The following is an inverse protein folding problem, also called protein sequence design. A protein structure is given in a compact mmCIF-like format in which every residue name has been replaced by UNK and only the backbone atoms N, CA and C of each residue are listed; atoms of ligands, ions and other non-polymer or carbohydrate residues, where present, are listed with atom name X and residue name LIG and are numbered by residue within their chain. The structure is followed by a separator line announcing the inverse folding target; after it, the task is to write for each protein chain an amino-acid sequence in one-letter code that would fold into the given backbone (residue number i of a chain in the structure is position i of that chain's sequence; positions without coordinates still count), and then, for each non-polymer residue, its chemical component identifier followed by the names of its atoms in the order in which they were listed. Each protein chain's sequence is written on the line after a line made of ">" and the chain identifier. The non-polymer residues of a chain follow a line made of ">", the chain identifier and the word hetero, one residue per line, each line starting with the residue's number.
data_IF_465542091496
#
_entry.id   IF_465542091496
#
_cell.length_a   1.000
_cell.length_b   1.000
_cell.length_c   1.000
_cell.angle_alpha   90.00
_cell.angle_beta   90.00
_cell.angle_gamma   90.00
#
_symmetry.space_group_name_H-M   'P 1'
#
loop_
_entity.id
_entity.type
_entity.pdbx_description
1 polymer ?
#
# COMPACT_ATOMS: atom_id res chain seq x y z
N UNK A 1 10.46 -5.43 -18.77
CA UNK A 1 11.76 -5.10 -18.64
C UNK A 1 12.43 -6.55 -17.81
N UNK A 2 13.68 -6.21 -17.64
CA UNK A 2 14.06 -7.48 -16.92
C UNK A 2 13.40 -7.81 -15.47
N UNK A 3 13.64 -8.81 -15.59
CA UNK A 3 12.69 -9.60 -13.80
C UNK A 3 14.30 -10.07 -13.35
N UNK A 4 14.64 -8.80 -12.69
CA UNK A 4 15.98 -9.22 -11.30
C UNK A 4 16.23 -10.37 -10.64
N UNK A 5 14.54 -10.69 -10.05
CA UNK A 5 14.77 -11.40 -9.04
C UNK A 5 14.92 -13.14 -9.86
N UNK A 6 14.24 -13.25 -11.31
CA UNK A 6 14.58 -14.53 -11.93
C UNK A 6 15.99 -14.31 -12.20
N UNK A 7 16.82 -13.90 -12.39
CA UNK A 7 18.01 -13.48 -13.35
C UNK A 7 18.95 -13.82 -11.65
N UNK A 8 18.83 -13.43 -10.51
CA UNK A 8 19.59 -13.36 -9.44
C UNK A 8 19.33 -15.00 -8.94
N UNK A 9 18.34 -15.89 -9.54
CA UNK A 9 18.33 -17.44 -9.41
C UNK A 9 19.31 -17.87 -10.34
N UNK A 10 18.94 -17.60 -11.54
CA UNK A 10 19.89 -18.04 -12.53
C UNK A 10 21.56 -18.15 -12.57
N UNK A 11 21.89 -16.85 -11.89
CA UNK A 11 23.39 -16.33 -11.71
C UNK A 11 23.53 -17.70 -10.43
N UNK A 12 22.85 -17.66 -9.15
CA UNK A 12 23.06 -18.24 -8.38
C UNK A 12 22.89 -19.80 -8.75
N UNK A 13 21.80 -20.57 -9.27
CA UNK A 13 22.26 -21.84 -10.13
C UNK A 13 23.79 -22.29 -11.05
N UNK A 14 24.71 -20.95 -11.08
CA UNK A 14 25.76 -20.68 -12.46
C UNK A 14 25.44 -20.66 -13.74
N UNK A 15 24.03 -20.29 -13.90
CA UNK A 15 23.58 -19.98 -15.42
C UNK A 15 24.32 -18.63 -15.35
N UNK A 16 25.12 -18.39 -16.83
CA UNK A 16 25.68 -16.65 -17.37
C UNK A 16 24.47 -15.88 -17.34
N UNK A 17 25.12 -14.51 -16.92
CA UNK A 17 23.81 -13.57 -17.20
C UNK A 17 23.61 -13.16 -19.09
N UNK A 18 22.72 -13.84 -19.48
CA UNK A 18 22.27 -13.59 -20.48
C UNK A 18 21.84 -12.31 -20.91
N UNK A 19 22.03 -11.02 -20.82
CA UNK A 19 21.90 -9.90 -20.67
C UNK A 19 22.65 -9.35 -20.96
N UNK A 20 22.69 -8.28 -22.54
CA UNK A 20 23.95 -7.50 -22.84
C UNK A 20 23.63 -6.13 -22.29
N UNK A 21 24.67 -5.17 -22.25
CA UNK A 21 24.61 -3.85 -22.34
C UNK A 21 23.39 -2.93 -23.28
N UNK A 22 23.32 -3.31 -24.49
CA UNK A 22 22.35 -2.84 -25.41
C UNK A 22 20.98 -3.39 -25.05
N UNK A 23 21.27 -4.55 -24.39
CA UNK A 23 19.61 -5.13 -24.56
C UNK A 23 18.79 -3.71 -23.14
N UNK A 24 19.39 -3.05 -22.57
CA UNK A 24 18.82 -2.45 -21.49
C UNK A 24 18.74 -0.91 -21.72
N UNK A 25 17.17 -0.85 -22.19
CA UNK A 25 16.39 0.51 -22.67
C UNK A 25 15.68 1.07 -21.57
N UNK A 26 15.89 2.22 -21.20
CA UNK A 26 14.85 3.17 -20.64
C UNK A 26 13.55 3.12 -21.70
N UNK A 27 12.41 2.56 -20.48
CA UNK A 27 11.18 2.59 -21.57
C UNK A 27 10.22 3.29 -20.31
N UNK A 28 10.02 4.44 -20.34
CA UNK A 28 8.87 4.95 -19.92
C UNK A 28 9.38 6.05 -18.65
N UNK A 29 8.43 5.71 -17.39
CA UNK A 29 8.57 6.30 -15.59
C UNK A 29 7.83 5.32 -14.90
N UNK A 30 8.49 4.81 -14.25
CA UNK A 30 7.77 4.12 -12.99
C UNK A 30 8.03 4.99 -11.41
N UNK A 31 6.35 4.91 -10.23
CA UNK A 31 6.76 5.08 -9.08
C UNK A 31 6.59 4.40 -8.55
N UNK A 32 7.23 4.26 -7.41
CA UNK A 32 6.84 3.06 -6.42
C UNK A 32 6.33 4.43 -4.70
N UNK A 33 5.24 3.80 -4.34
CA UNK A 33 4.87 4.28 -3.27
C UNK A 33 4.48 3.18 -2.08
N UNK A 34 5.70 2.95 -0.79
CA UNK A 34 5.51 2.22 -0.29
C UNK A 34 4.15 2.37 1.02
N UNK A 35 3.25 1.30 0.57
CA UNK A 35 2.32 1.34 1.62
C UNK A 35 2.77 0.99 2.91
N UNK A 36 2.37 1.17 3.89
CA UNK A 36 2.45 1.27 4.79
C UNK A 36 1.63 1.53 6.28
N UNK A 37 1.55 0.50 7.68
CA UNK A 37 0.59 1.10 8.80
C UNK A 37 1.25 1.88 9.66
N UNK A 38 0.96 3.12 9.24
CA UNK A 38 1.97 4.60 9.64
C UNK A 38 0.94 5.67 9.89
N UNK A 39 0.89 6.31 11.13
CA UNK A 39 0.03 7.78 11.10
C UNK A 39 1.20 8.50 10.61
N UNK A 40 0.64 9.51 9.53
CA UNK A 40 1.63 10.74 8.83
C UNK A 40 1.11 11.94 10.18
N UNK A 41 0.21 12.18 10.94
CA UNK A 41 0.03 12.94 11.38
C UNK A 41 0.58 13.22 12.80
N UNK A 42 0.99 11.70 13.18
CA UNK A 42 1.84 11.58 14.42
C UNK A 42 3.08 11.10 14.34
N UNK A 43 4.13 11.71 13.64
CA UNK A 43 5.42 11.85 13.51
C UNK A 43 5.59 9.93 12.60
N UNK A 44 4.70 9.59 11.79
CA UNK A 44 5.08 8.55 11.03
C UNK A 44 4.94 7.46 12.17
N UNK A 45 4.34 7.45 13.12
CA UNK A 45 4.56 6.52 14.61
C UNK A 45 3.54 5.11 13.57
N UNK A 46 4.01 3.99 13.50
CA UNK A 46 3.56 2.89 13.51
C UNK A 46 2.39 2.48 14.13
N UNK A 47 1.45 1.64 13.35
CA UNK A 47 -0.18 1.46 13.95
C UNK A 47 -0.41 -0.27 13.19
N UNK A 48 0.02 -0.77 14.33
CA UNK A 48 -0.19 -2.46 14.13
C UNK A 48 -1.70 -2.82 14.32
N UNK A 49 -2.24 -2.90 13.67
CA UNK A 49 -3.36 -3.88 13.80
C UNK A 49 -3.99 -4.73 12.97
N UNK A 50 -5.43 -5.62 12.93
CA UNK A 50 -5.88 -6.41 11.83
C UNK A 50 -6.41 -5.51 10.96
N UNK A 51 -6.43 -5.94 9.70
CA UNK A 51 -6.70 -5.30 8.40
C UNK A 51 -8.12 -5.93 8.44
N UNK A 52 -9.33 -5.13 8.52
CA UNK A 52 -10.54 -5.98 8.42
C UNK A 52 -11.43 -5.50 6.97
N UNK A 53 -10.57 -4.62 6.26
CA UNK A 53 -11.06 -4.72 4.53
C UNK A 53 -9.96 -4.66 4.19
N UNK A 54 -9.46 -5.03 2.72
CA UNK A 54 -8.33 -4.86 1.83
C UNK A 54 -8.86 -4.96 0.74
N UNK A 55 -8.69 -4.11 -0.11
CA UNK A 55 -8.89 -4.22 -1.90
C UNK A 55 -7.78 -3.41 -2.41
N UNK A 56 -6.74 -4.24 -2.92
CA UNK A 56 -5.42 -2.97 -4.02
C UNK A 56 -6.49 -3.02 -5.06
N UNK A 57 -5.79 -2.15 -5.04
CA UNK A 57 -5.72 -1.39 -6.86
C UNK A 57 -4.92 -2.04 -7.73
N UNK A 58 -5.60 -2.14 -9.22
CA UNK A 58 -5.26 -2.92 -10.49
C UNK A 58 -5.39 -1.87 -11.41
N UNK A 59 -5.54 -2.66 -12.68
CA UNK A 59 -5.49 -2.25 -14.42
C UNK A 59 -4.04 -1.87 -14.76
N UNK A 60 -4.29 -1.14 -15.88
CA UNK A 60 -2.95 -0.84 -16.83
C UNK A 60 -2.21 -0.23 -16.63
N UNK A 61 -0.57 -0.75 -16.39
CA UNK A 61 0.32 -0.23 -15.22
C UNK A 61 0.56 0.07 -14.17
N UNK A 62 -0.70 -0.80 -13.43
CA UNK A 62 -0.30 -0.73 -11.90
C UNK A 62 0.02 -2.37 -11.48
N UNK A 63 1.11 -2.41 -10.39
CA UNK A 63 1.28 -3.69 -9.58
C UNK A 63 1.84 -3.32 -8.12
N UNK A 64 1.22 -4.39 -7.82
CA UNK A 64 1.47 -4.55 -6.11
C UNK A 64 1.96 -5.80 -5.46
N UNK A 65 3.14 -5.62 -4.67
CA UNK A 65 3.57 -6.75 -4.40
C UNK A 65 3.12 -6.35 -2.80
N UNK A 66 2.51 -7.28 -2.17
CA UNK A 66 2.34 -7.48 -0.81
C UNK A 66 2.34 -9.08 -0.71
N UNK A 67 2.45 -8.77 1.10
CA UNK A 67 2.54 -9.81 1.92
C UNK A 67 1.32 -10.43 2.64
N UNK A 68 0.47 -9.41 2.80
CA UNK A 68 -0.81 -8.93 3.24
C UNK A 68 -2.35 -9.21 2.35
N UNK A 69 -3.17 -9.77 3.46
CA UNK A 69 -4.42 -10.27 2.69
C UNK A 69 -5.32 -10.17 3.71
N UNK A 70 -6.40 -10.09 3.62
CA UNK A 70 -8.13 -9.72 4.24
C UNK A 70 -7.77 -10.44 5.76
N UNK A 71 -8.20 -9.91 6.64
CA UNK A 71 -8.32 -9.79 8.10
C UNK A 71 -6.88 -10.79 8.56
N UNK A 72 -5.98 -10.10 7.94
CA UNK A 72 -4.21 -10.05 8.39
C UNK A 72 -3.85 -9.12 9.66
N UNK A 73 -3.36 -9.86 10.41
CA UNK A 73 -2.56 -8.87 11.57
C UNK A 73 -1.46 -8.61 11.52
N UNK A 74 -1.13 -6.82 11.58
CA UNK A 74 -0.16 -6.64 11.28
C UNK A 74 0.88 -6.14 12.63
N UNK A 75 1.76 -7.26 12.88
CA UNK A 75 2.78 -7.24 14.02
C UNK A 75 3.14 -5.99 14.10
N UNK A 76 3.37 -5.75 15.12
CA UNK A 76 4.60 -4.76 16.10
C UNK A 76 5.77 -5.01 15.78
N UNK A 77 6.69 -5.82 15.74
CA UNK A 77 7.52 -6.44 16.00
C UNK A 77 8.98 -6.26 14.26
N UNK A 78 7.73 -6.18 13.49
CA UNK A 78 8.41 -5.92 12.04
C UNK A 78 8.22 -4.23 11.59
N UNK A 79 8.87 -4.09 10.12
CA UNK A 79 8.36 -3.36 9.63
C UNK A 79 6.85 -3.38 9.54
N UNK A 80 6.07 -2.28 9.32
CA UNK A 80 4.70 -1.53 9.08
C UNK A 80 4.43 -1.61 7.66
N UNK A 81 5.47 -1.66 7.09
CA UNK A 81 4.82 -2.29 5.23
C UNK A 81 3.77 -3.24 5.05
N UNK A 82 2.65 -2.76 4.98
CA UNK A 82 1.73 -3.24 4.18
C UNK A 82 2.13 -4.01 2.31
N UNK A 83 2.32 -3.13 1.72
CA UNK A 83 3.00 -3.13 0.27
C UNK A 83 3.55 -2.16 -0.39
N UNK A 84 4.02 -2.62 -1.54
CA UNK A 84 4.55 -1.51 -2.46
C UNK A 84 3.67 -1.91 -3.57
N UNK A 85 2.99 -0.59 -3.68
CA UNK A 85 2.20 0.19 -4.49
C UNK A 85 3.69 0.34 -6.00
N UNK A 86 3.27 0.20 -6.62
CA UNK A 86 4.00 0.57 -8.16
C UNK A 86 3.49 0.92 -9.86
N UNK A 87 3.14 1.87 -10.09
CA UNK A 87 3.34 2.48 -11.02
C UNK A 87 3.82 2.53 -12.54
N UNK A 88 3.34 2.26 -13.86
CA UNK A 88 4.34 2.57 -14.73
C UNK A 88 3.47 3.08 -16.01
N UNK A 89 4.07 4.15 -16.44
CA UNK A 89 3.50 5.18 -17.95
C UNK A 89 4.18 5.34 -18.76
N UNK A 90 4.10 6.28 -19.93
CA UNK A 90 4.77 6.42 -20.81
C UNK A 90 5.90 7.50 -20.51
N UNK A 91 5.46 8.19 -19.92
CA UNK A 91 6.13 9.43 -19.13
C UNK A 91 5.61 9.64 -17.71
N UNK A 92 6.42 10.26 -16.97
CA UNK A 92 6.03 11.01 -15.13
C UNK A 92 4.70 11.25 -15.34
N UNK A 93 4.21 11.80 -16.12
CA UNK A 93 2.95 12.65 -15.96
C UNK A 93 1.82 11.65 -16.25
N UNK A 94 1.98 10.82 -16.83
CA UNK A 94 0.97 9.80 -17.10
C UNK A 94 1.09 9.17 -15.61
N UNK A 95 2.87 8.66 -15.28
CA UNK A 95 2.64 7.90 -14.24
C UNK A 95 2.14 8.41 -12.88
N UNK A 96 2.26 9.96 -12.62
CA UNK A 96 1.87 10.76 -11.41
C UNK A 96 0.04 10.04 -11.45
N UNK A 97 -0.54 10.62 -12.42
CA UNK A 97 -2.01 10.49 -12.99
C UNK A 97 -2.57 8.78 -12.58
N UNK A 98 -1.72 7.78 -12.95
CA UNK A 98 -2.15 6.41 -12.73
C UNK A 98 -1.79 6.39 -11.16
N UNK A 99 -1.19 6.52 -10.15
CA UNK A 99 -0.58 6.30 -8.67
C UNK A 99 -1.48 7.42 -8.05
N UNK A 100 -2.20 8.66 -8.51
CA UNK A 100 -3.28 9.13 -8.12
C UNK A 100 -4.59 8.26 -8.40
N UNK A 101 -4.66 7.80 -9.68
CA UNK A 101 -5.89 7.06 -9.31
C UNK A 101 -5.56 5.49 -8.35
N UNK A 102 -4.62 5.28 -8.44
CA UNK A 102 -4.27 3.48 -7.69
C UNK A 102 -4.35 3.65 -6.41
N UNK A 103 -3.83 5.14 -5.91
CA UNK A 103 -3.97 5.45 -4.44
C UNK A 103 -5.70 5.79 -4.01
N UNK A 104 -6.09 6.33 -4.62
CA UNK A 104 -7.72 6.66 -4.72
C UNK A 104 -8.65 5.52 -4.16
N UNK A 105 -8.27 4.25 -4.89
CA UNK A 105 -8.87 3.15 -5.05
C UNK A 105 -8.17 2.10 -4.25
N UNK A 106 -7.67 2.09 -3.19
CA UNK A 106 -6.84 1.20 -2.47
C UNK A 106 -7.45 1.12 -1.22
N UNK A 107 -8.11 0.58 -1.14
CA UNK A 107 -8.62 0.02 0.32
C UNK A 107 -8.00 -0.33 1.10
N UNK A 108 -8.17 0.26 2.36
CA UNK A 108 -7.18 -0.61 3.57
C UNK A 108 -7.94 -0.27 4.76
N UNK A 109 -8.64 -0.88 5.64
CA UNK A 109 -9.75 -0.92 7.21
C UNK A 109 -9.10 -1.34 7.89
N UNK A 110 -8.72 -0.27 9.01
CA UNK A 110 -8.33 -1.29 9.91
C UNK A 110 -6.81 -0.16 10.46
N UNK A 111 -5.95 0.09 10.13
CA UNK A 111 -4.94 0.47 10.07
C UNK A 111 -4.81 1.92 10.08
N UNK A 112 -4.46 2.76 10.54
CA UNK A 112 -3.89 3.94 10.05
C UNK A 112 -2.55 3.64 8.86
N UNK A 113 -2.85 4.54 7.91
CA UNK A 113 -1.87 3.84 6.40
C UNK A 113 -1.20 5.60 5.98
N UNK A 114 -0.20 5.78 5.52
CA UNK A 114 0.77 6.43 4.93
C UNK A 114 0.02 7.04 3.48
N UNK A 115 -0.94 6.41 2.95
CA UNK A 115 -1.58 6.80 1.53
C UNK A 115 -1.95 8.10 1.77
N UNK A 116 -2.91 9.18 2.62
CA UNK A 116 -2.69 10.68 2.56
C UNK A 116 -1.69 11.43 2.37
N UNK A 117 -0.56 10.93 2.60
CA UNK A 117 0.52 11.71 2.52
C UNK A 117 1.20 11.19 1.34
N UNK A 118 1.19 10.29 0.49
CA UNK A 118 1.30 10.07 -0.58
C UNK A 118 0.62 10.53 -1.78
N UNK A 119 -0.88 10.95 -0.97
CA UNK A 119 -1.76 11.60 -2.42
C UNK A 119 -1.31 13.13 -1.96
N UNK A 120 -0.84 13.23 -0.96
CA UNK A 120 -0.08 15.27 -0.89
C UNK A 120 0.98 15.43 -1.62
N UNK A 121 1.92 14.42 -1.32
CA UNK A 121 3.36 14.29 -2.12
C UNK A 121 2.80 14.30 -3.84
N UNK A 122 2.05 13.99 -4.02
CA UNK A 122 1.56 13.01 -5.66
C UNK A 122 0.94 14.42 -6.29
N UNK A 123 0.56 15.37 -5.31
CA UNK A 123 -0.18 16.48 -5.72
C UNK A 123 0.81 17.85 -5.87
N UNK A 124 1.65 17.83 -4.68
CA UNK A 124 3.01 18.87 -4.90
C UNK A 124 3.53 19.10 -6.45
N UNK A 125 3.57 20.67 -6.50
CA UNK A 125 4.14 21.02 -7.76
C UNK A 125 5.51 20.67 -7.88
N UNK A 126 6.06 20.93 -6.99
CA UNK A 126 7.69 20.92 -7.12
C UNK A 126 7.91 18.84 -7.06
N UNK A 127 7.22 18.48 -6.46
CA UNK A 127 7.09 16.58 -6.69
C UNK A 127 7.00 16.10 -8.55
N UNK A 128 5.92 16.93 -8.99
CA UNK A 128 5.38 16.74 -10.22
C UNK A 128 6.03 17.40 -11.67
N UNK A 129 6.91 18.67 -11.57
CA UNK A 129 7.81 18.90 -11.84
C UNK A 129 9.74 17.96 -11.30
N UNK A 130 9.51 17.48 -10.62
CA UNK A 130 10.90 16.84 -10.65
C UNK A 130 11.81 17.75 -9.80
N UNK A 131 11.46 18.81 -8.79
CA UNK A 131 12.11 19.39 -8.48
C UNK A 131 12.45 18.60 -6.95
N UNK A 132 13.38 17.81 -6.70
CA UNK A 132 13.09 16.85 -5.60
C UNK A 132 14.85 17.02 -5.17
N UNK A 133 15.35 17.33 -4.05
CA UNK A 133 16.53 16.52 -2.98
C UNK A 133 15.81 15.89 -1.72
N UNK A 134 16.98 15.49 -1.13
CA UNK A 134 16.75 14.59 0.07
C UNK A 134 16.85 15.30 1.26
N UNK A 135 16.44 16.82 1.05
CA UNK A 135 15.29 17.88 2.19
C UNK A 135 14.29 17.70 1.65
N UNK A 136 13.62 17.39 0.48
CA UNK A 136 12.05 17.39 -0.39
C UNK A 136 10.88 18.16 0.87
N UNK A 137 10.60 17.02 1.42
CA UNK A 137 9.47 16.68 2.19
C UNK A 137 9.77 17.71 3.99
N UNK A 138 11.19 18.07 4.04
CA UNK A 138 11.53 18.86 4.91
C UNK A 138 11.21 20.48 4.63
N UNK A 139 11.47 20.79 3.47
CA UNK A 139 11.30 22.31 2.91
C UNK A 139 10.00 21.97 2.50
N UNK A 140 8.96 21.11 2.11
CA UNK A 140 7.92 21.30 1.73
C UNK A 140 6.87 21.23 2.47
N UNK A 141 6.96 22.11 3.45
CA UNK A 141 5.13 22.27 5.02
C UNK A 141 4.28 22.14 4.39
N UNK A 142 4.05 22.55 3.16
CA UNK A 142 2.44 22.37 2.46
C UNK A 142 1.78 21.00 2.63
N UNK A 143 3.03 19.53 2.28
CA UNK A 143 2.50 18.51 2.31
C UNK A 143 1.66 18.10 3.23
N UNK A 144 2.20 18.64 4.54
CA UNK A 144 1.51 18.12 6.00
C UNK A 144 -0.19 18.73 5.82
N UNK A 145 -0.01 20.29 5.51
CA UNK A 145 -1.27 20.57 5.58
C UNK A 145 -2.40 20.02 4.45
N UNK A 146 -1.71 19.20 3.63
CA UNK A 146 -2.61 18.86 2.49
C UNK A 146 -2.88 17.44 3.05
N UNK A 147 -1.85 16.92 3.66
CA UNK A 147 -2.27 15.48 4.44
C UNK A 147 -3.30 15.25 5.35
N UNK A 148 -3.40 16.70 5.82
CA UNK A 148 -4.52 16.41 7.01
C UNK A 148 -5.93 17.29 6.27
N UNK A 149 -6.16 17.67 5.19
CA UNK A 149 -6.88 18.04 4.61
C UNK A 149 -7.93 16.96 4.01
N UNK A 150 -6.56 16.39 3.45
CA UNK A 150 -6.86 14.28 2.63
C UNK A 150 -7.55 13.61 3.73
N UNK A 151 -7.19 13.43 4.73
CA UNK A 151 -7.45 12.74 5.97
C UNK A 151 -9.04 13.04 6.09
N UNK A 152 -9.34 14.64 6.55
CA UNK A 152 -10.10 15.01 7.02
C UNK A 152 -11.70 14.81 6.07
N UNK A 153 -11.33 15.00 4.85
CA UNK A 153 -12.04 14.38 3.73
C UNK A 153 -12.65 13.28 3.20
N UNK A 154 -11.67 12.32 3.58
CA UNK A 154 -11.60 10.81 3.68
C UNK A 154 -12.75 10.17 4.70
N UNK A 155 -12.10 10.86 5.93
CA UNK A 155 -12.99 10.61 7.50
C UNK A 155 -14.38 9.93 6.81
N UNK A 156 -15.43 10.56 6.35
CA UNK A 156 -16.77 10.02 6.42
C UNK A 156 -16.53 8.77 5.05
N UNK A 157 -16.01 8.52 4.40
CA UNK A 157 -15.79 7.68 3.54
C UNK A 157 -15.10 6.26 4.39
N UNK A 158 -13.69 6.48 5.65
CA UNK A 158 -13.62 5.53 6.06
C UNK A 158 -14.47 4.86 6.91
N UNK A 159 -15.38 5.83 7.50
CA UNK A 159 -16.44 5.21 8.95
C UNK A 159 -17.11 4.45 7.82
N UNK A 160 -17.90 4.87 6.48
CA UNK A 160 -18.78 4.20 5.89
C UNK A 160 -18.15 2.72 5.48
N UNK A 161 -16.95 2.39 4.81
CA UNK A 161 -15.96 1.23 4.52
C UNK A 161 -16.01 0.96 5.65
N UNK A 162 -15.72 1.53 7.21
CA UNK A 162 -15.60 0.59 8.24
C UNK A 162 -16.76 -0.08 9.27
N UNK A 163 -17.88 0.09 8.40
CA UNK A 163 -19.25 -0.34 8.64
C UNK A 163 -19.39 -1.55 8.09
N UNK A 164 -19.29 -1.14 6.61
CA UNK A 164 -19.54 -2.37 5.68
C UNK A 164 -18.52 -3.90 6.11
N UNK A 165 -17.28 -3.54 6.75
CA UNK A 165 -16.10 -4.69 6.76
C UNK A 165 -16.38 -5.09 8.52
N UNK A 166 -17.56 -4.63 8.97
CA UNK A 166 -18.21 -4.80 10.11
C UNK A 166 -18.20 -6.27 9.90
N UNK A 167 -17.80 -7.46 10.94
CA UNK A 167 -18.68 -8.66 10.81
C UNK A 167 -19.90 -8.68 11.54
N UNK A 168 -20.65 -9.32 10.89
CA UNK A 168 -22.53 -9.15 11.47
C UNK A 168 -22.57 -9.29 12.65
N UNK A 169 -22.88 -8.94 13.83
CA UNK A 169 -22.79 -9.55 15.37
C UNK A 169 -23.62 -11.10 15.19
N UNK A 170 -24.37 -10.95 14.58
CA UNK A 170 -25.15 -12.78 14.21
C UNK A 170 -24.08 -13.63 13.58
N UNK A 171 -23.43 -13.30 12.68
CA UNK A 171 -22.59 -14.17 12.17
C UNK A 171 -21.34 -14.80 13.47
N UNK A 172 -20.80 -13.82 14.18
CA UNK A 172 -19.88 -13.71 15.14
C UNK A 172 -20.31 -14.95 16.50
N UNK A 173 -21.61 -14.70 16.48
CA UNK A 173 -22.50 -14.91 17.73
C UNK A 173 -22.64 -16.82 17.16
N UNK A 174 -23.03 -16.96 15.78
CA UNK A 174 -23.16 -18.47 15.46
C UNK A 174 -21.54 -18.55 15.12
N UNK A 175 -20.69 -18.27 14.92
CA UNK A 175 -19.26 -18.99 15.20
C UNK A 175 -18.63 -19.60 16.37
N UNK A 176 -19.16 -18.57 17.50
CA UNK A 176 -18.68 -18.94 18.60
C UNK A 176 -19.83 -19.80 19.45
N UNK A 177 -20.95 -20.06 19.15
CA UNK A 177 -21.72 -20.80 19.23
C UNK A 177 -21.59 -22.42 18.74
N UNK A 178 -21.09 -21.99 17.15
CA UNK A 178 -20.15 -23.93 17.04
C UNK A 178 -19.15 -24.22 17.57
N UNK A 179 -17.99 -23.02 17.69
CA UNK A 179 -16.72 -23.22 18.36
C UNK A 179 -16.91 -23.81 19.50
N UNK A 180 -18.12 -23.20 20.30
CA UNK A 180 -18.04 -24.34 21.69
C UNK A 180 -19.18 -25.37 21.47
N UNK A 181 -19.62 -25.70 20.93
CA UNK A 181 -20.47 -27.29 20.55
C UNK A 181 -19.29 -27.59 20.02
N UNK A 182 -18.33 -27.91 18.78
CA UNK A 182 -17.52 -28.65 18.67
C UNK A 182 -16.31 -28.95 19.57
N UNK A 183 -16.16 -28.13 20.70
CA UNK A 183 -14.97 -28.31 21.68
C UNK A 183 -15.94 -28.84 23.09
N UNK A 184 -16.89 -28.98 23.20
CA UNK A 184 -17.75 -29.80 24.15
C UNK A 184 -18.08 -31.32 23.69
N UNK A 185 -17.90 -31.36 22.05
CA UNK A 185 -18.12 -32.80 21.54
C UNK A 185 -16.94 -33.42 20.99
N UNK A 186 -16.03 -32.71 21.26
CA UNK A 186 -14.59 -33.24 20.81
C UNK A 186 -13.69 -34.08 22.14
N UNK A 187 -14.40 -33.95 23.21
CA UNK A 187 -14.07 -34.60 24.55
C UNK A 187 -14.95 -35.67 25.00
N UNK A 188 -15.30 -36.02 24.25
CA UNK A 188 -16.36 -38.04 24.11
C UNK A 188 -15.56 -38.64 23.37
#
# INVERSE_FOLDING_TARGET
>A
GIDIVKQQILIASGEKLNIQQHDVKISGHAIECRINAEDPLNNFAPSPSKIKGYRSPGGIGVRVDSGVFNSYTIPPFYDSMISKLIVWGRDRKECIERMRRALYEYIIVGPTTNIPFHKAVLSNEAFIKGELSTHFIAEQKAILDQTMEIIKQEKSLQEKLSSIFREDKKTAAIFAALENYFQSHAKS
#
